data_IF_879369431410
#
_entry.id   IF_879369431410
#
_cell.length_a   1.000
_cell.length_b   1.000
_cell.length_c   1.000
_cell.angle_alpha   90.00
_cell.angle_beta   90.00
_cell.angle_gamma   90.00
#
_symmetry.space_group_name_H-M   'P 1'
#
loop_
_entity.id
_entity.type
_entity.pdbx_description
1 polymer ?
#
# COMPACT_ATOMS: atom_id res chain seq x y z
N UNK A 1 -19.82 3.33 -23.46
CA UNK A 1 -19.25 3.84 -22.05
C UNK A 1 -17.85 5.07 -22.12
N UNK A 2 -17.91 6.07 -21.74
CA UNK A 2 -17.04 7.02 -21.76
C UNK A 2 -15.62 6.35 -20.79
N UNK A 3 -14.49 6.04 -21.50
CA UNK A 3 -13.99 5.70 -20.23
C UNK A 3 -13.10 6.68 -20.00
N UNK A 4 -13.24 6.24 -18.18
CA UNK A 4 -12.38 6.73 -17.39
C UNK A 4 -10.77 7.14 -17.67
N UNK A 5 -10.11 7.84 -18.06
CA UNK A 5 -9.05 7.91 -18.24
C UNK A 5 -7.75 8.26 -17.03
N UNK A 6 -7.31 7.30 -16.88
CA UNK A 6 -6.74 7.84 -15.35
C UNK A 6 -4.88 7.71 -15.74
N UNK A 7 -3.96 8.22 -15.32
CA UNK A 7 -2.30 7.32 -15.04
C UNK A 7 -1.80 7.04 -14.33
N UNK A 8 -0.79 6.41 -14.66
CA UNK A 8 0.07 5.31 -13.09
C UNK A 8 1.61 6.50 -13.04
N UNK A 9 1.71 6.29 -11.47
CA UNK A 9 3.02 6.16 -11.58
C UNK A 9 3.70 5.10 -10.43
N UNK A 10 4.62 4.32 -11.08
CA UNK A 10 5.17 3.41 -9.80
C UNK A 10 5.87 4.18 -9.40
N UNK A 11 5.93 3.96 -7.85
CA UNK A 11 7.08 4.94 -6.75
C UNK A 11 7.61 4.27 -6.60
N UNK A 12 9.49 4.85 -6.58
CA UNK A 12 10.73 4.07 -6.31
C UNK A 12 10.93 3.33 -5.48
N UNK A 13 10.30 3.72 -4.28
CA UNK A 13 10.23 2.89 -3.12
C UNK A 13 9.38 1.56 -2.79
N UNK A 14 9.60 0.91 -1.83
CA UNK A 14 9.00 -0.50 -2.04
C UNK A 14 8.60 -0.58 -0.37
N UNK A 15 7.52 -1.03 -0.04
CA UNK A 15 6.59 -1.46 1.21
C UNK A 15 6.85 -2.92 1.90
N UNK A 16 6.91 -2.87 3.17
CA UNK A 16 6.48 -4.41 3.72
C UNK A 16 5.72 -4.08 5.05
N UNK A 17 4.66 -5.15 5.13
CA UNK A 17 3.61 -4.83 5.79
C UNK A 17 3.88 -5.54 7.50
N UNK A 18 3.42 -5.01 8.28
CA UNK A 18 3.80 -5.03 9.69
C UNK A 18 2.23 -5.42 10.50
N UNK A 19 2.54 -6.15 11.36
CA UNK A 19 0.92 -5.92 12.22
C UNK A 19 1.74 -6.04 13.65
N UNK A 20 0.78 -5.32 15.00
CA UNK A 20 1.30 -5.15 15.99
C UNK A 20 -0.25 -5.50 16.61
N UNK A 21 -0.48 -5.75 17.94
CA UNK A 21 -0.97 -5.24 18.78
C UNK A 21 -0.75 -4.45 19.32
N UNK A 22 -1.80 -3.58 20.21
CA UNK A 22 -1.34 -1.98 21.45
C UNK A 22 -0.14 -2.43 21.87
N UNK A 23 -0.28 -3.31 22.54
CA UNK A 23 0.91 -3.58 23.75
C UNK A 23 2.26 -3.40 23.07
N UNK A 24 2.55 -4.35 21.77
CA UNK A 24 3.73 -4.36 20.90
C UNK A 24 4.38 -3.08 20.79
N UNK A 25 2.95 -2.69 20.08
CA UNK A 25 3.42 -1.10 19.61
C UNK A 25 3.95 -0.48 20.67
N UNK A 26 3.12 0.17 22.06
CA UNK A 26 3.62 0.46 23.22
C UNK A 26 4.66 0.30 24.17
N UNK A 27 4.75 -0.91 23.92
CA UNK A 27 6.47 -1.50 24.01
C UNK A 27 7.61 -0.53 23.34
N UNK A 28 7.41 -0.67 22.44
CA UNK A 28 8.86 -0.45 21.30
C UNK A 28 8.24 1.23 20.70
N UNK A 29 7.08 1.98 21.45
CA UNK A 29 7.11 3.04 20.63
C UNK A 29 8.56 4.21 20.47
N UNK A 30 9.46 4.01 21.00
CA UNK A 30 11.03 4.62 20.87
C UNK A 30 11.14 4.33 19.56
N UNK A 31 11.40 3.03 19.13
CA UNK A 31 11.72 2.50 17.09
C UNK A 31 10.89 3.01 16.17
N UNK A 32 9.05 2.92 16.66
CA UNK A 32 8.09 3.97 16.07
C UNK A 32 8.49 5.64 15.38
N UNK A 33 9.05 5.90 16.54
CA UNK A 33 8.88 7.39 16.29
C UNK A 33 10.71 7.73 15.41
N UNK A 34 11.21 6.77 15.44
CA UNK A 34 12.85 6.83 14.86
C UNK A 34 12.77 6.54 13.51
N UNK A 35 11.08 5.94 13.05
CA UNK A 35 11.39 5.33 11.52
C UNK A 35 9.82 5.66 11.16
N UNK A 36 9.81 7.01 11.64
CA UNK A 36 8.42 7.93 11.28
C UNK A 36 8.74 7.92 9.81
N UNK A 37 9.59 8.90 9.67
CA UNK A 37 9.77 8.96 7.82
C UNK A 37 9.99 7.46 6.79
N UNK A 38 9.89 6.59 7.82
CA UNK A 38 9.82 5.50 7.17
C UNK A 38 8.35 4.75 7.17
N UNK A 39 7.68 5.11 7.62
CA UNK A 39 6.35 5.04 7.52
C UNK A 39 5.29 5.86 6.37
N UNK A 40 4.73 4.66 5.51
CA UNK A 40 3.74 5.13 4.88
C UNK A 40 2.56 5.06 5.14
N UNK A 41 1.90 4.23 5.86
CA UNK A 41 0.69 4.01 6.43
C UNK A 41 0.81 3.28 7.60
N UNK A 42 -0.19 3.99 8.32
CA UNK A 42 -0.47 3.32 9.55
C UNK A 42 -1.96 3.25 10.32
N UNK A 43 -2.38 2.67 10.68
CA UNK A 43 -3.92 2.24 10.54
C UNK A 43 -4.02 1.75 12.36
N UNK A 44 -4.70 2.24 12.65
CA UNK A 44 -5.66 1.85 14.02
C UNK A 44 -7.32 0.81 14.13
N UNK A 45 -6.87 -0.76 14.50
CA UNK A 45 -8.67 -0.85 14.26
C UNK A 45 -8.40 -1.56 15.47
N UNK A 46 -9.11 -1.55 16.69
CA UNK A 46 -9.58 -2.36 17.67
C UNK A 46 -7.83 -2.65 18.50
N UNK A 47 -7.61 -3.84 18.53
CA UNK A 47 -6.04 -4.20 19.48
C UNK A 47 -5.63 -4.04 17.75
N UNK A 48 -5.70 -4.11 17.09
CA UNK A 48 -4.50 -4.27 16.05
C UNK A 48 -4.10 -2.46 15.21
N UNK A 49 -2.81 -3.10 14.92
CA UNK A 49 -1.59 -1.77 14.19
C UNK A 49 -1.05 -2.33 13.25
N UNK A 50 -1.91 -1.59 11.89
CA UNK A 50 -0.73 -2.12 10.91
C UNK A 50 -0.13 -0.88 10.10
N UNK A 51 0.64 -1.45 9.75
CA UNK A 51 1.47 -0.67 9.38
C UNK A 51 2.36 -0.98 7.60
N UNK A 52 2.51 0.02 7.04
CA UNK A 52 2.93 0.10 6.03
C UNK A 52 3.91 0.55 5.83
N UNK A 53 5.65 0.13 6.06
CA UNK A 53 7.00 1.05 6.28
C UNK A 53 7.48 0.18 4.83
N UNK A 54 8.15 1.82 4.43
CA UNK A 54 9.30 1.38 3.17
C UNK A 54 10.28 0.59 4.10
N UNK A 55 10.61 -0.29 2.98
CA UNK A 55 11.90 -0.79 3.15
C UNK A 55 13.13 -0.04 3.09
N UNK A 56 13.76 -0.74 4.23
CA UNK A 56 14.89 -0.12 4.60
C UNK A 56 15.53 -0.66 5.22
N UNK A 57 17.24 -0.49 6.08
CA UNK A 57 17.99 -0.83 6.59
C UNK A 57 17.42 -1.40 8.22
N UNK A 58 16.35 -0.42 8.71
CA UNK A 58 15.74 -1.08 9.54
C UNK A 58 14.77 -2.12 9.75
N UNK A 59 14.73 -2.75 8.79
CA UNK A 59 13.28 -3.96 8.14
C UNK A 59 13.75 -4.90 8.70
N UNK A 60 14.89 -5.54 9.58
CA UNK A 60 14.68 -6.43 10.52
C UNK A 60 14.69 -6.24 12.03
N UNK A 61 14.95 -5.10 12.28
CA UNK A 61 14.65 -4.46 13.91
C UNK A 61 13.01 -4.50 13.68
N UNK A 62 12.58 -4.40 12.91
CA UNK A 62 11.09 -4.33 13.22
C UNK A 62 10.39 -5.90 12.76
N UNK A 63 11.31 -6.48 11.80
CA UNK A 63 10.84 -8.13 11.73
C UNK A 63 10.82 -8.42 13.11
N UNK A 64 11.92 -8.39 13.66
CA UNK A 64 12.18 -8.84 15.33
C UNK A 64 10.83 -8.56 16.49
N UNK A 65 10.95 -7.32 16.51
CA UNK A 65 9.57 -7.11 17.21
C UNK A 65 8.20 -7.56 16.64
N UNK A 66 8.35 -8.11 15.39
CA UNK A 66 6.67 -8.63 15.12
C UNK A 66 6.66 -9.40 14.84
N UNK A 67 5.06 -10.25 15.37
CA UNK A 67 5.43 -11.49 15.67
C UNK A 67 4.43 -12.15 13.97
N UNK A 68 4.01 -11.05 13.88
CA UNK A 68 2.76 -11.30 12.55
C UNK A 68 3.16 -10.24 11.42
N UNK A 69 3.83 -10.72 10.61
CA UNK A 69 4.07 -9.43 9.41
C UNK A 69 3.92 -10.52 7.74
N UNK A 70 3.99 -9.59 6.70
CA UNK A 70 3.73 -9.98 5.32
C UNK A 70 4.96 -10.67 4.82
N UNK A 71 5.99 -11.41 4.57
CA UNK A 71 6.79 -11.71 3.57
C UNK A 71 7.37 -10.77 2.71
N UNK A 72 5.68 -10.77 1.98
CA UNK A 72 6.36 -9.67 0.34
C UNK A 72 6.63 -8.29 0.50
N UNK A 73 7.53 -8.38 -0.69
CA UNK A 73 7.71 -6.67 -0.74
C UNK A 73 6.55 -6.23 -1.46
N UNK A 74 6.02 -4.85 -1.80
CA UNK A 74 4.81 -4.59 -2.38
C UNK A 74 5.30 -3.17 -3.01
N UNK A 75 4.89 -3.18 -4.12
CA UNK A 75 5.42 -1.80 -4.93
C UNK A 75 3.68 -1.09 -4.91
N UNK A 76 4.18 -0.31 -4.74
CA UNK A 76 3.45 0.94 -4.54
C UNK A 76 3.18 1.53 -5.66
N UNK A 77 2.12 1.50 -6.57
CA UNK A 77 1.59 2.29 -7.92
C UNK A 77 0.33 3.49 -7.48
N UNK A 78 0.68 4.91 -7.73
CA UNK A 78 -0.24 5.85 -7.62
C UNK A 78 -0.78 5.78 -8.95
N UNK A 79 -2.05 6.20 -8.25
CA UNK A 79 -3.45 6.27 -9.65
C UNK A 79 -3.66 7.68 -9.93
N UNK A 80 -3.64 8.55 -10.96
CA UNK A 80 -3.49 10.13 -11.32
C UNK A 80 -5.12 9.95 -11.77
N UNK A 81 -5.92 10.75 -11.36
CA UNK A 81 -6.80 11.36 -11.93
C UNK A 81 -6.65 12.78 -12.22
N UNK A 82 -7.49 13.16 -13.35
CA UNK A 82 -7.94 14.61 -13.80
C UNK A 82 -7.87 15.70 -12.74
N UNK A 83 -8.70 15.30 -11.77
CA UNK A 83 -9.30 15.73 -10.63
C UNK A 83 -9.37 15.12 -9.07
N UNK A 84 -8.44 16.03 -8.01
CA UNK A 84 -8.23 15.41 -7.20
C UNK A 84 -9.47 15.52 -6.10
N UNK A 85 -9.49 14.17 -5.13
CA UNK A 85 -10.18 14.32 -3.71
C UNK A 85 -11.36 12.63 -4.13
N UNK A 86 -12.10 13.59 -2.97
CA UNK A 86 -13.48 11.86 -2.55
C UNK A 86 -14.28 12.49 -3.67
N UNK A 87 -14.20 13.57 -4.66
CA UNK A 87 -15.36 13.80 -5.66
C UNK A 87 -15.47 12.54 -6.87
N UNK A 88 -14.47 11.26 -7.02
CA UNK A 88 -14.38 10.83 -7.99
C UNK A 88 -15.03 9.49 -7.34
N UNK A 89 -16.42 8.64 -7.72
CA UNK A 89 -16.83 7.84 -7.46
C UNK A 89 -16.26 7.06 -8.54
N UNK A 90 -15.69 5.45 -8.01
CA UNK A 90 -15.51 4.32 -9.48
C UNK A 90 -14.23 4.35 -9.66
N UNK A 91 -13.51 5.32 -9.20
CA UNK A 91 -12.02 4.44 -9.58
C UNK A 91 -11.62 2.82 -8.98
N UNK A 92 -12.22 3.23 -7.01
CA UNK A 92 -11.46 1.83 -6.94
C UNK A 92 -12.30 0.60 -7.34
N UNK A 93 -13.93 0.64 -7.49
CA UNK A 93 -14.40 0.22 -8.64
C UNK A 93 -13.88 -0.68 -9.89
N UNK A 94 -13.10 0.43 -10.76
CA UNK A 94 -12.46 0.58 -11.71
C UNK A 94 -11.17 -0.82 -11.73
N UNK A 95 -10.80 -0.21 -10.85
CA UNK A 95 -9.28 -1.16 -10.92
C UNK A 95 -9.24 -2.23 -10.17
N UNK A 96 -10.34 -2.39 -8.98
CA UNK A 96 -10.30 -3.51 -8.92
C UNK A 96 -10.89 -4.47 -9.42
N UNK A 97 -12.17 -4.11 -10.32
CA UNK A 97 -12.30 -5.18 -11.40
C UNK A 97 -11.76 -5.68 -12.20
N UNK A 98 -10.80 -5.24 -13.03
CA UNK A 98 -9.84 -5.24 -13.92
C UNK A 98 -8.60 -6.26 -13.00
N UNK A 99 -8.62 -5.54 -12.13
CA UNK A 99 -7.52 -6.46 -10.84
C UNK A 99 -7.95 -8.05 -10.85
N UNK A 100 -9.16 -8.33 -10.50
CA UNK A 100 -9.92 -9.07 -10.23
C UNK A 100 -10.32 -10.05 -11.89
N UNK A 101 -10.46 -9.65 -13.02
CA UNK A 101 -10.39 -10.34 -14.46
C UNK A 101 -9.27 -10.69 -14.35
N UNK A 102 -7.98 -10.37 -14.20
CA UNK A 102 -6.82 -10.85 -14.19
C UNK A 102 -6.48 -11.71 -13.09
N UNK A 103 -6.80 -11.88 -12.48
CA UNK A 103 -6.71 -12.08 -10.64
C UNK A 103 -5.15 -11.97 -10.23
N UNK A 104 -5.24 -10.39 -9.89
CA UNK A 104 -3.94 -9.90 -9.53
C UNK A 104 -4.46 -9.22 -7.96
N UNK A 105 -3.73 -9.91 -6.97
CA UNK A 105 -4.35 -9.24 -5.54
C UNK A 105 -3.88 -8.13 -5.46
N UNK A 106 -4.55 -7.30 -4.86
CA UNK A 106 -3.93 -5.82 -4.48
C UNK A 106 -5.00 -5.45 -3.26
N UNK A 107 -3.68 -4.46 -2.36
CA UNK A 107 -4.38 -3.75 -1.68
C UNK A 107 -4.60 -2.35 -1.65
N UNK A 108 -5.38 -1.39 -1.40
CA UNK A 108 -5.99 -0.27 -1.46
C UNK A 108 -5.30 0.54 -0.14
N UNK A 109 -4.43 1.78 -0.74
CA UNK A 109 -4.66 2.57 0.45
C UNK A 109 -5.38 3.98 -0.14
N UNK A 110 -5.80 4.69 0.34
CA UNK A 110 -6.55 5.84 -0.04
C UNK A 110 -6.00 7.29 0.65
N UNK A 111 -5.41 7.89 0.37
CA UNK A 111 -5.33 9.67 1.46
C UNK A 111 -6.05 10.49 0.84
N UNK A 112 -5.88 11.72 1.63
CA UNK A 112 -6.77 12.95 0.86
C UNK A 112 -6.32 13.31 -0.63
N UNK A 113 -5.22 13.17 -0.84
CA UNK A 113 -4.65 13.68 -1.88
C UNK A 113 -4.64 12.22 -3.39
N UNK A 114 -4.16 11.19 -2.89
CA UNK A 114 -3.59 10.10 -3.93
C UNK A 114 -4.55 8.95 -3.27
N UNK A 115 -4.54 8.00 -4.72
CA UNK A 115 -5.18 6.71 -4.86
C UNK A 115 -3.97 5.96 -5.05
N UNK A 116 -3.39 5.52 -3.91
CA UNK A 116 -2.28 3.79 -3.91
C UNK A 116 -2.65 3.04 -4.20
N UNK A 117 -2.50 1.68 -4.92
CA UNK A 117 -2.60 0.06 -5.08
C UNK A 117 -1.07 -0.01 -4.55
N UNK A 118 -1.59 -0.96 -4.17
CA UNK A 118 -0.10 -1.91 -3.38
C UNK A 118 -0.14 -3.40 -4.11
N UNK A 119 1.11 -3.80 -4.83
CA UNK A 119 1.46 -5.09 -5.36
C UNK A 119 2.18 -5.82 -5.31
N UNK A 120 2.44 -7.35 -5.26
CA UNK A 120 3.45 -7.65 -4.37
C UNK A 120 4.04 -8.01 -5.90
N UNK A 121 5.55 -8.28 -5.14
CA UNK A 121 6.80 -8.11 -6.28
C UNK A 121 5.92 -9.17 -7.34
N UNK A 122 5.59 -10.08 -6.79
CA UNK A 122 5.36 -11.56 -7.76
C UNK A 122 4.72 -11.11 -9.16
N UNK A 123 3.68 -9.99 -9.06
CA UNK A 123 2.69 -9.81 -9.88
C UNK A 123 2.70 -8.53 -10.64
N UNK A 124 3.93 -7.76 -10.23
CA UNK A 124 3.83 -6.43 -10.70
C UNK A 124 3.73 -6.40 -11.75
N UNK A 125 4.72 -6.47 -12.83
CA UNK A 125 4.85 -7.27 -14.58
C UNK A 125 3.72 -7.48 -14.87
N UNK A 126 2.95 -8.07 -14.38
CA UNK A 126 1.50 -8.22 -14.71
C UNK A 126 0.62 -7.07 -15.00
N UNK A 127 0.51 -6.06 -13.78
CA UNK A 127 0.15 -5.72 -13.01
C UNK A 127 0.03 -4.00 -13.77
N UNK A 128 1.62 -4.02 -14.12
CA UNK A 128 1.87 -2.68 -15.13
C UNK A 128 1.49 -3.04 -16.66
N UNK A 129 1.16 -4.22 -17.22
CA UNK A 129 0.68 -4.58 -18.21
C UNK A 129 -0.87 -4.53 -18.47
N UNK A 130 -1.37 -4.83 -17.38
CA UNK A 130 -2.61 -4.33 -17.59
C UNK A 130 -3.12 -3.02 -17.37
N UNK A 131 -2.62 -2.24 -16.52
CA UNK A 131 -2.42 -0.81 -15.97
C UNK A 131 -2.42 0.06 -17.48
N UNK A 132 -1.24 -0.72 -18.27
CA UNK A 132 -1.22 0.52 -19.46
C UNK A 132 -1.89 0.20 -20.74
N UNK A 133 -3.09 -0.79 -20.49
CA UNK A 133 -4.39 -0.95 -21.19
C UNK A 133 -5.82 0.02 -21.24
N UNK A 134 -5.64 0.55 -19.84
CA UNK A 134 -6.31 1.35 -19.59
C UNK A 134 -6.37 2.40 -20.07
#
# INVERSE_FOLDING_TARGET
MNGHTFSTTLMPRKVRIYKFTRDEYRRHYRLFIKSDENIMCQTFLEDEITLYKYSGDDDDAFTDICNVYDRRYYHIVNIHEDIPGIDHIGIVHHISGIFYKNSIPLLYVNTYAHNLILISEEFIDKAMGVLKMC
#
